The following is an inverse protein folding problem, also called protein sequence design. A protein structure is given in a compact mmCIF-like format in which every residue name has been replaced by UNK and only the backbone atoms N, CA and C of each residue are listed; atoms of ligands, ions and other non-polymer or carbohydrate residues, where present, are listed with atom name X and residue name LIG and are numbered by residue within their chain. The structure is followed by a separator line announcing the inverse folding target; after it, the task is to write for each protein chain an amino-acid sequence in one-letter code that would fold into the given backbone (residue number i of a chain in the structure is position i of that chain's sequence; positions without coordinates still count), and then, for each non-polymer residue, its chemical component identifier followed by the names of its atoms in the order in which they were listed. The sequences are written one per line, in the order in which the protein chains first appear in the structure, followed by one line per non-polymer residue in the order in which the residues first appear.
data_IF_234128547243
#
_entry.id   IF_234128547243
#
_cell.length_a   1.000
_cell.length_b   1.000
_cell.length_c   1.000
_cell.angle_alpha   90.00
_cell.angle_beta   90.00
_cell.angle_gamma   90.00
#
_symmetry.space_group_name_H-M   'P 1'
#
loop_
_entity.id
_entity.type
_entity.pdbx_description
1 polymer ?
#
# COMPACT_ATOMS: atom_id res chain seq x y z
N UNK A 1 11.79 20.01 -1.92
CA UNK A 1 10.53 20.13 -2.67
C UNK A 1 10.29 18.67 -2.56
N UNK A 2 8.80 18.20 -2.51
CA UNK A 2 8.55 16.65 -2.88
C UNK A 2 8.26 16.57 -4.22
N UNK A 3 9.37 15.61 -4.50
CA UNK A 3 9.36 15.17 -6.12
C UNK A 3 7.51 14.47 -6.35
N UNK A 4 6.89 14.89 -7.19
CA UNK A 4 5.76 13.94 -7.55
C UNK A 4 5.55 13.54 -8.74
N UNK A 5 5.12 11.85 -8.77
CA UNK A 5 4.87 10.77 -9.54
C UNK A 5 3.60 11.19 -10.38
N UNK A 6 3.25 10.99 -11.48
CA UNK A 6 2.12 11.00 -12.22
C UNK A 6 1.92 9.23 -12.30
N UNK A 7 1.14 8.22 -12.13
CA UNK A 7 0.87 7.27 -12.92
C UNK A 7 -0.40 7.23 -13.53
N UNK A 8 -0.12 6.62 -14.87
CA UNK A 8 -0.66 6.71 -16.31
C UNK A 8 -1.23 5.30 -16.87
N UNK A 9 -2.44 5.08 -17.31
CA UNK A 9 -2.82 4.39 -18.02
C UNK A 9 -1.92 3.97 -18.93
N UNK A 10 -1.47 2.39 -19.04
CA UNK A 10 -1.11 2.11 -19.92
C UNK A 10 -1.35 1.91 -21.29
N UNK A 11 -2.52 1.79 -21.20
CA UNK A 11 -3.29 1.97 -22.58
C UNK A 11 -3.51 3.13 -23.62
N UNK A 12 -4.03 4.11 -22.85
CA UNK A 12 -4.29 5.29 -23.47
C UNK A 12 -3.28 7.03 -22.93
N UNK A 13 -2.23 6.65 -22.02
CA UNK A 13 -1.38 7.41 -21.18
C UNK A 13 -2.65 8.22 -20.38
N UNK A 14 -3.44 8.04 -20.07
CA UNK A 14 -4.05 9.09 -19.08
C UNK A 14 -3.69 9.21 -17.94
N UNK A 15 -4.32 9.99 -17.06
CA UNK A 15 -3.62 10.10 -15.92
C UNK A 15 -4.47 9.29 -15.21
N UNK A 16 -4.01 8.25 -14.08
CA UNK A 16 -4.73 7.41 -13.32
C UNK A 16 -4.31 7.97 -11.45
N UNK A 17 -3.15 8.32 -11.28
CA UNK A 17 -3.58 8.83 -10.17
C UNK A 17 -1.83 9.95 -10.10
N UNK A 18 -1.62 10.31 -8.80
CA UNK A 18 0.06 11.10 -8.59
C UNK A 18 -0.03 10.55 -7.27
N UNK A 19 1.17 10.56 -7.45
CA UNK A 19 2.10 9.69 -6.04
C UNK A 19 3.17 11.34 -5.47
N UNK A 20 3.60 11.49 -4.15
CA UNK A 20 4.96 11.76 -3.72
C UNK A 20 5.57 10.65 -3.59
N UNK A 21 6.81 10.70 -4.46
CA UNK A 21 7.95 10.24 -4.20
C UNK A 21 8.23 10.27 -2.67
N UNK A 22 8.88 9.44 -1.90
CA UNK A 22 9.58 9.03 -0.51
C UNK A 22 11.01 9.46 -0.99
N UNK A 23 11.79 10.24 -0.22
CA UNK A 23 12.95 9.96 -0.22
C UNK A 23 14.20 9.14 0.56
N UNK A 24 15.21 9.07 0.47
CA UNK A 24 15.61 8.40 1.74
C UNK A 24 15.30 8.76 3.13
N UNK A 25 15.42 9.88 3.61
CA UNK A 25 14.93 9.67 4.99
C UNK A 25 13.94 9.11 5.47
N UNK A 26 12.84 9.44 4.58
CA UNK A 26 11.36 8.52 4.84
C UNK A 26 11.50 7.27 4.59
N UNK A 27 12.31 6.55 4.03
CA UNK A 27 12.77 4.63 4.24
C UNK A 27 13.29 4.82 5.44
N UNK A 28 14.34 5.42 5.59
CA UNK A 28 14.92 5.33 7.02
C UNK A 28 13.86 5.40 8.21
N UNK A 29 12.81 6.45 8.36
CA UNK A 29 11.94 6.59 9.11
C UNK A 29 11.08 5.61 9.26
N UNK A 30 10.85 4.94 7.99
CA UNK A 30 9.91 3.67 8.20
C UNK A 30 10.47 2.79 8.66
N UNK A 31 11.59 2.39 8.64
CA UNK A 31 12.82 1.43 9.11
C UNK A 31 12.98 1.47 10.28
N UNK A 32 13.13 2.48 11.11
CA UNK A 32 13.08 2.77 12.32
C UNK A 32 11.65 2.34 12.92
N UNK A 33 10.67 2.92 12.41
CA UNK A 33 9.66 2.95 12.68
C UNK A 33 9.24 1.15 12.85
N UNK A 34 9.56 0.67 12.31
CA UNK A 34 9.18 -0.90 12.03
C UNK A 34 10.12 -1.86 13.23
N UNK A 35 11.37 -1.28 13.28
CA UNK A 35 12.62 -1.52 14.10
C UNK A 35 11.72 -1.08 15.58
N UNK A 36 11.65 -0.19 15.73
CA UNK A 36 10.59 0.13 17.46
C UNK A 36 9.72 -0.47 17.78
N UNK A 37 8.77 -0.97 16.61
CA UNK A 37 7.61 -1.01 17.35
C UNK A 37 7.80 -2.55 17.14
N UNK A 38 8.44 -3.38 16.30
CA UNK A 38 8.98 -5.11 16.76
C UNK A 38 9.63 -5.04 18.20
N UNK A 39 10.32 -3.67 18.31
CA UNK A 39 10.79 -4.03 19.45
C UNK A 39 10.11 -3.56 20.91
N UNK A 40 9.07 -2.98 20.93
CA UNK A 40 7.73 -2.87 22.13
C UNK A 40 7.22 -3.77 22.12
N UNK A 41 7.00 -4.91 20.69
CA UNK A 41 5.83 -5.79 20.90
C UNK A 41 6.54 -7.13 20.49
N UNK A 42 7.84 -6.96 21.05
CA UNK A 42 9.07 -8.59 20.70
C UNK A 42 8.20 -9.92 20.84
N UNK A 43 7.11 -10.20 21.55
CA UNK A 43 6.34 -11.58 21.39
C UNK A 43 5.42 -11.31 20.47
N UNK A 44 5.64 -10.19 19.90
CA UNK A 44 3.75 -10.16 18.92
C UNK A 44 2.42 -10.01 19.86
N UNK A 45 1.58 -9.55 18.82
CA UNK A 45 0.05 -10.17 18.73
C UNK A 45 -0.11 -11.44 19.46
N UNK A 46 -0.76 -12.19 20.49
CA UNK A 46 -1.38 -13.25 20.39
C UNK A 46 -1.63 -13.92 18.86
N UNK A 47 -1.97 -15.10 18.18
CA UNK A 47 -2.15 -15.63 17.14
C UNK A 47 -4.04 -15.54 16.55
N UNK A 48 -4.31 -14.98 17.79
CA UNK A 48 -5.93 -14.92 17.34
C UNK A 48 -6.14 -13.56 16.97
N UNK A 49 -5.76 -12.81 17.94
CA UNK A 49 -5.83 -11.02 17.91
C UNK A 49 -5.15 -10.82 16.12
N UNK A 50 -3.92 -11.30 15.82
CA UNK A 50 -3.50 -11.37 14.33
C UNK A 50 -4.46 -11.91 13.50
N UNK A 51 -5.30 -12.84 13.68
CA UNK A 51 -6.23 -13.78 12.55
C UNK A 51 -7.42 -12.61 12.90
N UNK A 52 -8.23 -11.58 13.52
CA UNK A 52 -8.97 -11.21 14.28
C UNK A 52 -8.71 -9.98 12.92
N UNK A 53 -7.48 -9.41 13.16
CA UNK A 53 -6.96 -8.13 12.38
C UNK A 53 -6.92 -9.00 10.48
N UNK A 54 -6.52 -9.68 10.14
CA UNK A 54 -6.44 -9.88 8.55
C UNK A 54 -7.69 -10.43 8.70
N UNK A 55 -8.80 -10.59 8.93
CA UNK A 55 -9.84 -11.19 8.83
C UNK A 55 -10.13 -9.90 8.13
N UNK A 56 -10.53 -8.95 9.09
CA UNK A 56 -11.39 -7.52 9.46
C UNK A 56 -10.60 -6.96 7.94
N UNK A 57 -8.98 -6.76 7.99
CA UNK A 57 -8.89 -6.34 6.47
C UNK A 57 -9.10 -7.01 5.11
N UNK A 58 -9.23 -8.25 5.18
CA UNK A 58 -9.92 -8.72 4.23
C UNK A 58 -11.88 -8.25 3.61
N UNK A 59 -12.14 -8.09 4.93
CA UNK A 59 -13.90 -8.09 4.94
C UNK A 59 -13.69 -6.44 4.01
N UNK A 60 -12.65 -5.39 4.24
CA UNK A 60 -12.90 -4.18 3.96
C UNK A 60 -12.15 -4.07 2.40
N UNK A 61 -11.31 -5.07 2.31
CA UNK A 61 -10.93 -5.14 0.86
C UNK A 61 -11.85 -5.94 0.19
N UNK A 62 -12.86 -7.07 0.22
CA UNK A 62 -13.89 -7.56 -0.27
C UNK A 62 -15.04 -6.25 -0.52
N UNK A 63 -15.14 -5.44 0.59
CA UNK A 63 -15.74 -4.44 0.37
C UNK A 63 -15.99 -2.94 -0.53
N UNK A 64 -14.47 -3.26 -0.47
CA UNK A 64 -14.02 -2.46 -2.05
C UNK A 64 -13.44 -2.96 -3.37
N UNK A 65 -13.94 -3.93 -3.35
CA UNK A 65 -13.54 -5.01 -4.51
C UNK A 65 -13.64 -4.43 -5.78
N UNK A 66 -14.60 -3.70 -6.29
CA UNK A 66 -14.84 -3.55 -7.90
C UNK A 66 -13.76 -1.63 -7.71
N UNK A 67 -13.63 -1.25 -7.10
CA UNK A 67 -12.84 -0.02 -7.01
C UNK A 67 -11.38 -0.43 -6.55
N UNK A 68 -11.26 -1.62 -6.59
CA UNK A 68 -9.88 -2.16 -6.58
C UNK A 68 -9.30 -2.62 -7.51
N UNK A 69 -10.18 -3.54 -8.18
CA UNK A 69 -10.68 -4.07 -9.35
C UNK A 69 -9.57 -3.43 -10.69
N UNK A 70 -11.13 -1.83 -10.28
CA UNK A 70 -10.91 -0.87 -11.82
C UNK A 70 -8.95 -0.61 -11.35
N UNK A 71 -8.99 0.37 -10.17
CA UNK A 71 -7.92 0.81 -9.94
C UNK A 71 -6.27 -0.15 -10.70
N UNK A 72 -6.53 -1.34 -10.00
CA UNK A 72 -5.90 -2.41 -10.57
C UNK A 72 -5.59 -2.63 -12.19
N UNK A 73 -6.65 -2.37 -12.99
CA UNK A 73 -6.74 -2.56 -14.23
C UNK A 73 -6.45 -1.36 -15.12
N UNK A 74 -6.38 -0.16 -14.27
CA UNK A 74 -5.94 1.16 -14.79
C UNK A 74 -4.48 1.38 -14.49
N UNK A 75 -3.70 0.91 -13.69
CA UNK A 75 -2.23 0.92 -13.27
C UNK A 75 -1.50 -0.18 -14.05
N UNK A 76 -1.97 -1.49 -13.92
CA UNK A 76 -1.81 -2.59 -14.21
C UNK A 76 -1.28 -2.98 -15.52
N UNK A 77 -1.99 -2.71 -16.97
CA UNK A 77 -1.93 -3.04 -17.71
C UNK A 77 -0.80 -2.85 -19.09
N UNK A 78 -0.24 -3.94 -18.58
CA UNK A 78 1.00 -4.22 -19.48
C UNK A 78 0.72 -4.50 -20.48
N UNK A 79 0.42 -3.86 -22.15
CA UNK A 79 0.08 -5.19 -23.33
C UNK A 79 1.65 -5.59 -23.38
N UNK A 80 1.26 -7.03 -23.52
CA UNK A 80 2.04 -8.31 -24.38
C UNK A 80 2.26 -8.15 -25.66
#
# INVERSE_FOLDING_TARGET
MMDRMVVTNPFDGSPVGEMVLSSERDVETALATAAKTHEANRKGLPKHERIAILKKAAEIMVGRSDELAMLIAAEGETTD
#
